data_IF_071950786855
#
_entry.id   IF_071950786855
#
_cell.length_a   1.000
_cell.length_b   1.000
_cell.length_c   1.000
_cell.angle_alpha   90.00
_cell.angle_beta   90.00
_cell.angle_gamma   90.00
#
_symmetry.space_group_name_H-M   'P 1'
#
loop_
_entity.id
_entity.type
_entity.pdbx_description
1 polymer ?
#
# COMPACT_ATOMS: atom_id res chain seq x y z
N UNK A 1 -52.49 -13.60 17.70
CA UNK A 1 -52.02 -13.83 18.44
C UNK A 1 -50.35 -13.66 18.12
N UNK A 2 -50.03 -12.22 19.32
CA UNK A 2 -48.35 -11.94 19.10
C UNK A 2 -47.82 -12.94 20.40
N UNK A 3 -47.22 -13.89 20.02
CA UNK A 3 -46.22 -14.36 20.44
C UNK A 3 -45.30 -13.87 21.72
N UNK A 4 -45.56 -13.16 22.85
CA UNK A 4 -44.51 -12.54 23.52
C UNK A 4 -43.35 -13.30 23.84
N UNK A 5 -42.59 -13.58 23.34
CA UNK A 5 -41.40 -14.42 24.15
C UNK A 5 -40.63 -13.87 24.94
N UNK A 6 -41.10 -13.88 26.14
CA UNK A 6 -40.36 -13.20 27.20
C UNK A 6 -39.04 -14.49 27.87
N UNK A 7 -38.00 -13.72 27.00
CA UNK A 7 -36.63 -14.56 26.93
C UNK A 7 -36.15 -14.78 28.38
N UNK A 8 -36.34 -15.68 29.06
CA UNK A 8 -35.27 -15.30 30.51
C UNK A 8 -34.30 -14.33 30.80
N UNK A 9 -33.83 -13.80 31.93
CA UNK A 9 -33.07 -13.26 32.28
C UNK A 9 -31.70 -13.23 32.12
N UNK A 10 -31.54 -14.48 31.95
CA UNK A 10 -30.47 -15.40 31.84
C UNK A 10 -30.13 -16.03 30.26
N UNK A 11 -30.90 -16.04 29.27
CA UNK A 11 -31.10 -15.98 27.96
C UNK A 11 -30.42 -14.55 27.59
N UNK A 12 -31.19 -13.37 28.06
CA UNK A 12 -30.92 -12.01 27.49
C UNK A 12 -29.71 -11.66 27.78
N UNK A 13 -29.39 -11.91 29.13
CA UNK A 13 -27.74 -11.68 29.59
C UNK A 13 -26.60 -12.15 28.66
N UNK A 14 -26.66 -13.95 28.36
CA UNK A 14 -25.74 -14.93 27.30
C UNK A 14 -26.33 -13.87 26.14
N UNK A 15 -27.20 -13.27 25.78
CA UNK A 15 -27.16 -12.91 23.93
C UNK A 15 -26.50 -11.35 24.21
N UNK A 16 -26.62 -10.84 25.00
CA UNK A 16 -26.26 -9.72 25.27
C UNK A 16 -24.43 -9.30 25.14
N UNK A 17 -24.05 -10.47 26.29
CA UNK A 17 -22.69 -10.84 26.28
C UNK A 17 -22.32 -11.88 25.09
N UNK A 18 -22.88 -12.04 24.00
CA UNK A 18 -22.57 -13.02 22.92
C UNK A 18 -22.60 -11.94 21.64
N UNK A 19 -23.71 -10.66 21.60
CA UNK A 19 -23.39 -10.26 20.98
C UNK A 19 -22.46 -8.98 21.59
N UNK A 20 -21.79 -8.71 22.64
CA UNK A 20 -20.58 -7.33 22.68
C UNK A 20 -19.43 -8.58 22.37
N UNK A 21 -19.42 -9.95 22.74
CA UNK A 21 -18.04 -10.89 22.51
C UNK A 21 -18.11 -10.58 20.92
N UNK A 22 -19.30 -10.89 19.94
CA UNK A 22 -18.70 -11.00 18.75
C UNK A 22 -18.63 -9.46 17.97
N UNK A 23 -19.05 -8.23 18.66
CA UNK A 23 -18.91 -7.22 18.30
C UNK A 23 -17.46 -6.60 18.30
N UNK A 24 -16.79 -7.24 19.72
CA UNK A 24 -15.33 -6.93 19.72
C UNK A 24 -14.14 -7.77 18.53
N UNK A 25 -15.04 -9.22 17.99
CA UNK A 25 -14.23 -9.84 17.58
C UNK A 25 -14.21 -9.01 16.16
N UNK A 26 -15.64 -9.20 15.89
CA UNK A 26 -15.82 -8.22 13.96
C UNK A 26 -14.65 -7.08 14.11
N UNK A 27 -14.75 -5.94 15.48
CA UNK A 27 -13.96 -5.10 15.38
C UNK A 27 -12.21 -5.27 15.47
N UNK A 28 -11.92 -6.19 15.77
CA UNK A 28 -10.64 -6.59 15.81
C UNK A 28 -10.53 -7.26 14.21
N UNK A 29 -10.98 -7.76 13.68
CA UNK A 29 -10.45 -8.40 12.07
C UNK A 29 -10.92 -7.16 10.83
N UNK A 30 -11.38 -6.08 11.24
CA UNK A 30 -11.76 -5.13 10.78
C UNK A 30 -10.81 -3.98 10.48
N UNK A 31 -10.32 -4.05 12.00
CA UNK A 31 -8.66 -3.00 12.18
C UNK A 31 -7.42 -3.69 11.47
N UNK A 32 -7.53 -4.91 11.99
CA UNK A 32 -6.43 -6.03 10.94
C UNK A 32 -6.61 -5.86 9.79
N UNK A 33 -7.67 -5.72 9.22
CA UNK A 33 -7.66 -6.00 7.91
C UNK A 33 -7.09 -4.68 6.97
N UNK A 34 -7.69 -3.58 7.79
CA UNK A 34 -7.64 -1.77 7.48
C UNK A 34 -5.80 -2.14 7.94
N UNK A 35 -5.04 -2.03 8.71
CA UNK A 35 -3.47 -2.25 8.67
C UNK A 35 -3.17 -2.88 7.66
N UNK A 36 -3.33 -4.32 7.48
CA UNK A 36 -3.12 -4.96 6.37
C UNK A 36 -2.87 -3.99 4.71
N UNK A 37 -3.94 -3.93 4.52
CA UNK A 37 -4.32 -2.97 2.95
C UNK A 37 -3.26 -1.63 3.41
N UNK A 38 -3.30 -0.64 4.50
CA UNK A 38 -2.56 0.07 4.50
C UNK A 38 -0.78 -0.12 4.58
N UNK A 39 -0.51 -1.27 5.09
CA UNK A 39 1.00 -1.86 5.07
C UNK A 39 1.41 -2.11 3.46
N UNK A 40 0.12 -2.71 2.82
CA UNK A 40 0.36 -3.21 1.18
C UNK A 40 0.69 -2.39 0.53
N UNK A 41 -0.18 -1.37 0.56
CA UNK A 41 -0.11 0.27 -0.04
C UNK A 41 1.43 0.87 0.27
N UNK A 42 1.66 1.18 1.62
CA UNK A 42 2.95 1.88 1.64
C UNK A 42 4.25 0.94 0.98
N UNK A 43 3.97 -0.74 0.84
CA UNK A 43 5.78 -0.98 0.67
C UNK A 43 5.24 -0.52 -1.07
N UNK A 44 3.81 -0.29 -1.72
CA UNK A 44 4.13 -0.08 -2.91
C UNK A 44 4.40 1.02 -3.07
N UNK A 45 3.56 2.18 -2.54
CA UNK A 45 4.34 3.72 -2.70
C UNK A 45 5.94 3.73 -2.47
N UNK A 46 6.48 3.22 -1.00
CA UNK A 46 8.01 3.05 -1.46
C UNK A 46 8.64 2.44 -2.26
N UNK A 47 8.50 1.69 -2.98
CA UNK A 47 8.35 0.46 -4.33
C UNK A 47 8.95 1.45 -5.55
N UNK A 48 7.58 2.51 -5.27
CA UNK A 48 7.14 3.56 -6.82
C UNK A 48 8.33 4.65 -6.49
N UNK A 49 8.70 5.15 -5.34
CA UNK A 49 9.28 6.01 -5.14
C UNK A 49 11.16 5.62 -4.77
N UNK A 50 10.97 4.09 -4.88
CA UNK A 50 12.72 3.87 -5.37
C UNK A 50 12.82 3.68 -6.49
N UNK A 51 12.25 3.89 -7.46
CA UNK A 51 12.23 4.05 -8.80
C UNK A 51 13.36 5.22 -9.18
N UNK A 52 12.48 6.09 -9.13
CA UNK A 52 13.12 7.71 -9.22
C UNK A 52 15.01 7.71 -8.34
N UNK A 53 15.01 7.13 -7.28
CA UNK A 53 16.49 7.48 -6.56
C UNK A 53 17.45 5.82 -7.11
N UNK A 54 16.60 4.91 -7.96
CA UNK A 54 17.71 4.24 -9.14
C UNK A 54 17.82 4.86 -9.99
N UNK A 55 16.99 5.57 -10.78
CA UNK A 55 17.63 6.22 -11.86
C UNK A 55 18.79 7.44 -12.03
N UNK A 56 18.36 8.13 -10.98
CA UNK A 56 19.59 8.86 -10.67
C UNK A 56 20.83 8.28 -10.06
N UNK A 57 20.99 7.49 -9.33
CA UNK A 57 21.69 6.92 -8.94
C UNK A 57 22.58 5.77 -9.42
N UNK A 58 21.79 4.92 -10.34
CA UNK A 58 22.63 4.68 -11.67
C UNK A 58 23.23 5.53 -12.57
N UNK A 59 22.74 7.08 -13.11
CA UNK A 59 24.00 7.83 -13.90
C UNK A 59 24.76 8.19 -12.72
N UNK A 60 24.70 8.46 -11.63
CA UNK A 60 25.76 9.14 -10.69
C UNK A 60 26.67 7.92 -10.87
N UNK A 61 26.44 6.79 -10.45
CA UNK A 61 27.56 5.79 -10.13
C UNK A 61 27.89 5.39 -12.35
N UNK A 62 27.39 5.57 -13.10
CA UNK A 62 27.97 5.34 -14.57
C UNK A 62 28.69 6.79 -14.95
N UNK A 63 28.23 7.90 -14.23
CA UNK A 63 29.67 8.65 -14.64
C UNK A 63 30.63 8.92 -13.69
N UNK A 64 30.51 8.05 -12.72
CA UNK A 64 31.58 8.05 -11.65
C UNK A 64 32.82 7.14 -12.37
N UNK A 65 32.55 5.89 -13.14
CA UNK A 65 33.23 5.05 -13.85
C UNK A 65 34.00 5.88 -14.86
N UNK A 66 33.51 6.85 -15.52
CA UNK A 66 34.61 7.84 -16.38
C UNK A 66 35.52 8.69 -15.62
N UNK A 67 34.90 9.49 -14.58
CA UNK A 67 35.74 10.19 -14.30
C UNK A 67 37.03 9.52 -12.87
N UNK A 68 36.71 8.12 -12.14
CA UNK A 68 37.53 7.70 -11.28
C UNK A 68 37.80 5.71 -12.12
N UNK A 69 38.51 5.73 -13.63
CA UNK A 69 38.65 4.71 -13.91
C UNK A 69 39.47 3.48 -12.57
N UNK A 70 40.26 4.04 -11.80
CA UNK A 70 40.69 3.52 -10.36
C UNK A 70 39.82 2.41 -10.20
N UNK A 71 38.76 3.29 -9.90
CA UNK A 71 37.66 2.44 -8.72
C UNK A 71 36.48 1.79 -9.48
N UNK A 72 36.84 1.87 -11.38
CA UNK A 72 35.83 1.41 -11.70
C UNK A 72 35.15 -0.05 -11.84
N UNK A 73 35.80 -1.16 -11.40
CA UNK A 73 35.30 -2.53 -11.38
C UNK A 73 34.63 -2.33 -10.15
N UNK A 74 34.96 -1.91 -9.15
CA UNK A 74 33.53 -2.02 -7.58
C UNK A 74 32.66 -1.28 -7.83
N UNK A 75 32.84 -0.05 -8.78
CA UNK A 75 31.21 0.92 -9.53
C UNK A 75 30.38 -0.03 -10.44
N UNK A 76 31.19 -0.95 -11.06
CA UNK A 76 30.47 -1.54 -11.96
C UNK A 76 29.61 -2.88 -11.14
N UNK A 77 30.73 -3.53 -9.80
CA UNK A 77 29.86 -4.55 -9.34
C UNK A 77 28.36 -4.07 -8.72
N UNK A 78 28.74 -2.69 -8.03
CA UNK A 78 27.56 -2.00 -7.82
C UNK A 78 26.58 -1.74 -8.56
N UNK A 79 26.87 -1.27 -9.57
CA UNK A 79 25.96 -1.23 -10.69
C UNK A 79 25.10 -2.28 -11.12
N UNK A 80 25.81 -3.23 -11.37
CA UNK A 80 25.21 -4.86 -11.38
C UNK A 80 23.81 -5.29 -10.42
N UNK A 81 24.19 -5.04 -9.16
CA UNK A 81 23.35 -5.59 -7.96
C UNK A 81 22.26 -4.20 -8.31
N UNK A 82 22.58 -2.81 -8.16
CA UNK A 82 21.76 -1.48 -8.64
C UNK A 82 20.79 -1.89 -9.83
N UNK A 83 21.06 -2.48 -11.15
CA UNK A 83 20.33 -2.77 -12.11
C UNK A 83 19.46 -3.97 -12.20
N UNK A 84 19.95 -5.24 -10.83
CA UNK A 84 18.97 -5.96 -10.80
C UNK A 84 18.00 -5.89 -9.76
N UNK A 85 17.85 -4.97 -8.71
CA UNK A 85 17.07 -4.02 -7.58
C UNK A 85 16.13 -3.58 -8.37
N UNK A 86 16.68 -2.59 -9.27
CA UNK A 86 15.80 -2.00 -10.30
C UNK A 86 15.03 -2.51 -11.10
N UNK A 87 15.04 -3.67 -11.73
CA UNK A 87 14.30 -4.82 -13.01
C UNK A 87 13.16 -5.32 -12.14
N UNK A 88 13.84 -5.59 -10.80
CA UNK A 88 12.61 -6.85 -10.24
C UNK A 88 11.43 -5.11 -9.55
N UNK A 89 11.93 -4.33 -9.38
CA UNK A 89 11.55 -3.09 -8.32
C UNK A 89 10.35 -3.11 -9.54
N UNK A 90 10.64 -2.83 -10.92
CA UNK A 90 10.28 -2.34 -11.93
C UNK A 90 8.65 -3.25 -12.16
N UNK A 91 9.52 -4.39 -12.19
CA UNK A 91 8.58 -5.51 -12.92
C UNK A 91 7.44 -6.03 -11.97
N UNK A 92 8.20 -5.64 -10.50
CA UNK A 92 7.18 -5.46 -9.12
C UNK A 92 5.53 -4.33 -9.60
N UNK A 93 6.16 -3.00 -9.63
CA UNK A 93 5.30 -1.83 -10.13
C UNK A 93 4.19 -2.11 -11.33
N UNK A 94 4.73 -2.90 -12.23
CA UNK A 94 3.63 -3.22 -13.41
C UNK A 94 3.02 -4.09 -13.27
N UNK A 95 2.88 -4.96 -12.01
CA UNK A 95 1.96 -5.92 -11.79
C UNK A 95 1.38 -5.31 -10.91
N UNK A 96 1.57 -4.43 -9.87
CA UNK A 96 0.74 -3.42 -8.98
C UNK A 96 -0.29 -2.52 -9.92
N UNK A 97 0.46 -2.34 -10.81
CA UNK A 97 -0.30 -1.10 -11.42
C UNK A 97 -1.51 -1.48 -12.32
N UNK A 98 -1.87 -2.90 -12.44
CA UNK A 98 -2.95 -3.48 -12.73
C UNK A 98 -4.43 -4.07 -11.72
N UNK A 99 -3.26 -4.07 -10.80
CA UNK A 99 -4.32 -4.28 -9.30
C UNK A 99 -5.02 -3.27 -9.33
N UNK A 100 -6.46 -3.16 -8.88
CA UNK A 100 -7.32 -2.28 -8.38
C UNK A 100 -8.37 -1.57 -9.79
N UNK A 101 -9.11 -1.77 -10.05
CA UNK A 101 -9.83 -1.55 -11.66
C UNK A 101 -10.28 0.14 -11.66
N UNK A 102 -10.39 1.20 -10.70
CA UNK A 102 -11.06 2.55 -10.75
C UNK A 102 -9.42 3.10 -11.01
N UNK A 103 -7.98 2.83 -10.89
CA UNK A 103 -6.88 3.39 -11.42
C UNK A 103 -5.82 2.72 -11.85
N UNK A 104 -6.80 1.48 -12.37
CA UNK A 104 -5.30 1.08 -13.19
C UNK A 104 -5.10 1.53 -13.99
N UNK A 105 -6.33 2.36 -15.11
CA UNK A 105 -5.89 3.17 -16.31
C UNK A 105 -4.98 3.72 -15.87
N UNK A 106 -4.57 4.85 -15.12
CA UNK A 106 -3.50 6.02 -14.97
C UNK A 106 -2.17 5.53 -15.11
N UNK A 107 -2.06 4.59 -13.76
CA UNK A 107 -0.88 3.79 -13.50
C UNK A 107 -0.28 2.73 -14.68
N UNK A 108 -1.03 2.26 -15.69
CA UNK A 108 -0.88 1.68 -16.56
C UNK A 108 -0.44 2.61 -17.73
N UNK A 109 -0.81 3.39 -17.86
CA UNK A 109 -0.28 4.21 -19.01
C UNK A 109 0.80 4.90 -18.54
N UNK A 110 1.48 5.54 -17.67
CA UNK A 110 2.30 5.96 -16.52
C UNK A 110 3.43 5.12 -16.86
N UNK A 111 3.52 3.74 -16.89
CA UNK A 111 4.23 2.88 -16.49
C UNK A 111 4.34 2.41 -18.48
N UNK A 112 3.27 2.49 -19.35
CA UNK A 112 3.85 2.20 -20.96
C UNK A 112 4.80 3.72 -21.50
N UNK A 113 3.91 4.51 -20.96
CA UNK A 113 5.00 5.86 -20.93
C UNK A 113 6.28 6.19 -20.87
N UNK A 114 6.66 5.03 -19.64
CA UNK A 114 7.84 5.88 -18.91
C UNK A 114 9.04 3.86 -19.59
N UNK A 115 8.27 2.94 -20.21
CA UNK A 115 8.68 1.74 -20.16
C UNK A 115 9.79 1.96 -21.34
N UNK A 116 9.74 2.73 -22.38
CA UNK A 116 10.99 2.98 -23.50
C UNK A 116 12.04 3.13 -22.66
N UNK A 117 11.91 4.63 -21.68
CA UNK A 117 12.84 5.38 -21.46
C UNK A 117 13.91 4.02 -20.03
N UNK A 118 12.80 2.98 -19.42
CA UNK A 118 13.82 1.70 -18.33
C UNK A 118 14.33 1.43 -19.39
N UNK A 119 13.74 0.71 -20.66
CA UNK A 119 14.32 0.27 -21.38
C UNK A 119 15.84 0.41 -21.82
N UNK A 120 15.63 1.83 -22.58
CA UNK A 120 17.39 2.34 -23.10
C UNK A 120 17.59 2.51 -22.17
N UNK A 121 17.79 2.99 -20.96
CA UNK A 121 18.86 3.14 -19.79
C UNK A 121 19.21 1.56 -19.49
N UNK A 122 18.28 0.36 -19.22
CA UNK A 122 18.25 -0.60 -19.26
C UNK A 122 19.68 -1.23 -19.44
N UNK A 123 19.78 -1.11 -21.10
CA UNK A 123 20.51 -1.43 -22.51
C UNK A 123 21.44 -0.77 -22.60
N UNK A 124 21.51 0.19 -22.21
CA UNK A 124 22.62 0.95 -22.38
C UNK A 124 24.01 0.64 -21.49
N UNK A 125 23.31 0.11 -20.04
CA UNK A 125 23.51 -0.19 -18.76
C UNK A 125 24.08 -0.92 -18.93
N UNK A 126 23.52 -2.28 -19.53
CA UNK A 126 24.05 -3.60 -19.82
C UNK A 126 25.41 -3.53 -20.90
N UNK A 127 25.28 -2.98 -21.77
CA UNK A 127 26.32 -2.50 -22.88
C UNK A 127 27.49 -1.84 -21.99
N UNK A 128 27.66 -0.69 -20.90
CA UNK A 128 28.18 -0.24 -19.81
C UNK A 128 29.04 -1.37 -19.20
N UNK A 129 28.37 -2.34 -18.93
CA UNK A 129 28.94 -3.77 -17.96
C UNK A 129 29.66 -4.53 -18.81
N UNK A 130 29.56 -4.63 -19.66
CA UNK A 130 30.13 -5.50 -20.26
C UNK A 130 31.34 -5.05 -20.89
N UNK A 131 31.23 -3.85 -21.53
CA UNK A 131 32.28 -3.20 -22.42
C UNK A 131 33.22 -2.36 -21.94
N UNK A 132 34.21 -1.84 -21.11
CA UNK A 132 34.54 -0.95 -20.79
C UNK A 132 35.11 0.35 -22.05
N UNK A 133 35.47 -0.02 -22.70
CA UNK A 133 35.64 0.86 -24.14
C UNK A 133 34.27 1.59 -24.46
N UNK A 134 33.19 0.94 -24.28
CA UNK A 134 31.97 1.12 -25.19
C UNK A 134 31.11 2.30 -23.77
N UNK A 135 31.75 3.17 -22.38
CA UNK A 135 31.73 3.61 -21.76
C UNK A 135 30.51 5.17 -22.29
N UNK A 136 30.95 5.98 -23.01
CA UNK A 136 30.85 7.14 -23.66
C UNK A 136 29.59 7.09 -24.04
N UNK A 137 29.46 6.35 -25.15
CA UNK A 137 27.93 6.53 -25.67
C UNK A 137 26.86 5.86 -24.87
N UNK A 138 27.15 4.86 -23.92
CA UNK A 138 26.61 3.95 -23.47
C UNK A 138 25.95 5.13 -22.01
N UNK A 139 26.62 6.05 -21.62
CA UNK A 139 26.86 7.03 -20.49
C UNK A 139 25.80 8.31 -21.47
N UNK A 140 25.95 8.27 -22.69
CA UNK A 140 25.39 9.72 -23.20
C UNK A 140 23.68 9.13 -23.22
N UNK A 141 23.54 7.89 -23.47
CA UNK A 141 22.44 7.27 -23.73
C UNK A 141 21.52 7.05 -22.10
N UNK A 142 22.26 6.81 -21.18
CA UNK A 142 21.42 6.99 -19.58
C UNK A 142 21.05 8.61 -19.56
N UNK A 143 21.87 8.98 -19.94
CA UNK A 143 21.75 10.53 -19.72
C UNK A 143 20.67 11.15 -20.32
N UNK A 144 20.37 10.78 -21.49
CA UNK A 144 19.30 11.44 -22.17
C UNK A 144 18.34 11.18 -22.39
N UNK A 145 18.00 9.39 -21.33
CA UNK A 145 16.66 8.69 -21.10
C UNK A 145 16.15 9.20 -19.80
N UNK A 146 17.38 9.62 -18.78
CA UNK A 146 17.17 9.93 -17.35
C UNK A 146 16.12 10.95 -16.68
N UNK A 147 16.05 12.15 -17.48
CA UNK A 147 15.16 13.46 -17.54
C UNK A 147 13.40 12.99 -17.33
N UNK A 148 13.31 12.37 -18.48
CA UNK A 148 11.73 11.46 -19.04
C UNK A 148 11.78 10.31 -18.20
N UNK A 149 12.47 9.60 -17.98
CA UNK A 149 12.57 8.42 -16.74
C UNK A 149 12.07 8.70 -15.42
N UNK A 150 12.63 9.92 -14.81
CA UNK A 150 12.41 10.49 -13.71
C UNK A 150 11.35 11.29 -13.26
N UNK A 151 10.89 12.16 -14.76
CA UNK A 151 9.63 12.35 -14.49
C UNK A 151 8.50 11.82 -14.30
N UNK A 152 8.38 11.04 -14.73
CA UNK A 152 7.50 9.92 -14.99
C UNK A 152 7.07 8.66 -14.07
N UNK A 153 8.89 8.64 -13.46
CA UNK A 153 8.54 7.53 -12.45
C UNK A 153 8.08 8.66 -11.12
N UNK A 154 8.16 9.69 -10.85
CA UNK A 154 7.85 10.88 -9.44
C UNK A 154 6.19 10.85 -10.11
N UNK A 155 5.56 10.91 -11.58
CA UNK A 155 4.29 10.90 -11.80
C UNK A 155 3.53 9.25 -11.26
N UNK A 156 3.95 8.22 -11.23
CA UNK A 156 3.68 7.01 -10.88
C UNK A 156 3.91 6.49 -9.68
N UNK A 157 4.94 7.55 -8.73
CA UNK A 157 4.46 7.50 -7.37
C UNK A 157 3.71 8.44 -6.63
N UNK A 158 3.39 9.40 -7.72
CA UNK A 158 2.40 9.68 -6.72
C UNK A 158 0.60 9.39 -7.41
N UNK A 159 0.94 8.75 -8.44
CA UNK A 159 -0.64 8.11 -8.79
C UNK A 159 -0.41 6.85 -7.98
N UNK A 160 0.22 5.84 -7.20
CA UNK A 160 -0.26 4.91 -6.17
C UNK A 160 -0.46 6.02 -5.12
N UNK A 161 0.23 7.05 -4.38
CA UNK A 161 0.16 7.74 -3.23
C UNK A 161 -1.29 8.15 -3.25
N UNK A 162 -1.85 8.41 -4.82
CA UNK A 162 -3.25 9.16 -4.54
C UNK A 162 -4.13 8.50 -4.83
N UNK A 163 -3.96 6.96 -5.07
CA UNK A 163 -4.81 5.89 -4.81
C UNK A 163 -5.07 5.29 -3.57
N UNK A 164 -3.78 5.40 -2.89
CA UNK A 164 -3.98 4.18 -1.73
C UNK A 164 -4.73 5.38 -0.40
N UNK A 165 -4.28 6.96 -0.83
CA UNK A 165 -5.09 7.69 -0.58
C UNK A 165 -6.63 8.12 -0.46
N UNK A 166 -7.37 7.86 -1.88
CA UNK A 166 -8.30 7.60 -1.59
C UNK A 166 -9.10 6.11 -1.34
N UNK A 167 -8.43 5.16 -1.44
CA UNK A 167 -8.75 3.65 -1.03
C UNK A 167 -8.86 3.77 0.91
N UNK A 168 -8.20 4.79 1.70
CA UNK A 168 -7.80 4.84 2.67
C UNK A 168 -9.24 5.84 3.45
N UNK A 169 -9.59 6.97 2.40
CA UNK A 169 -10.58 7.76 3.21
C UNK A 169 -12.07 6.83 2.92
N UNK A 170 -12.53 6.39 1.96
CA UNK A 170 -13.20 5.64 1.43
C UNK A 170 -13.64 4.32 2.67
N UNK A 171 -12.36 3.60 2.75
CA UNK A 171 -12.34 2.64 3.99
C UNK A 171 -12.70 2.97 5.30
N UNK A 172 -12.15 4.26 5.86
CA UNK A 172 -12.10 4.81 7.00
C UNK A 172 -13.31 5.36 7.43
N UNK A 173 -14.17 5.46 6.20
CA UNK A 173 -15.59 6.27 5.91
C UNK A 173 -16.67 5.42 6.63
N UNK A 174 -16.37 4.25 5.74
CA UNK A 174 -17.13 2.83 5.86
C UNK A 174 -17.17 1.99 6.96
N UNK A 175 -15.09 1.72 7.51
CA UNK A 175 -15.39 0.93 8.50
C UNK A 175 -15.32 1.65 10.07
N UNK A 176 -15.10 3.21 9.93
CA UNK A 176 -15.90 3.76 10.80
C UNK A 176 -17.67 3.88 11.64
N UNK A 177 -18.29 4.22 10.60
CA UNK A 177 -19.73 4.00 9.96
C UNK A 177 -20.02 2.72 10.89
N UNK A 178 -19.61 1.46 10.36
CA UNK A 178 -19.52 0.20 10.85
C UNK A 178 -19.27 -0.07 12.58
N UNK A 179 -18.23 0.58 12.79
CA UNK A 179 -17.77 0.44 14.21
C UNK A 179 -18.11 1.07 15.34
N UNK A 180 -18.67 2.35 15.07
CA UNK A 180 -19.86 3.16 15.23
C UNK A 180 -21.29 2.55 15.28
N UNK A 181 -22.00 2.05 14.92
CA UNK A 181 -23.18 1.30 14.98
C UNK A 181 -22.64 -0.08 15.54
N UNK A 182 -21.77 -0.89 15.47
CA UNK A 182 -21.53 -1.73 16.67
C UNK A 182 -21.20 -1.50 18.30
N UNK A 183 -20.98 -0.32 17.96
CA UNK A 183 -20.68 0.56 19.31
C UNK A 183 -22.20 1.26 20.23
N UNK A 184 -22.78 1.48 19.53
CA UNK A 184 -24.59 1.94 19.52
C UNK A 184 -25.34 0.72 20.16
N UNK A 185 -25.34 -0.85 19.53
CA UNK A 185 -25.07 -1.82 19.67
C UNK A 185 -25.22 -2.48 21.13
N UNK A 186 -23.82 -2.17 21.01
CA UNK A 186 -23.38 -2.83 22.37
C UNK A 186 -23.88 -1.81 23.56
N UNK A 187 -24.12 -0.24 23.52
CA UNK A 187 -24.62 0.64 24.66
C UNK A 187 -26.08 0.33 24.67
N UNK A 188 -26.94 0.03 23.68
CA UNK A 188 -28.43 -0.68 23.70
C UNK A 188 -28.61 -1.70 24.59
N UNK A 189 -27.75 -2.97 24.12
CA UNK A 189 -28.04 -4.12 24.61
C UNK A 189 -27.81 -4.46 25.98
N UNK A 190 -26.09 -2.94 26.55
CA UNK A 190 -26.26 -2.82 28.36
C UNK A 190 -27.39 -2.11 28.62
N UNK A 191 -27.91 -1.11 28.18
CA UNK A 191 -28.71 -0.05 28.31
C UNK A 191 -29.84 -1.15 28.40
N UNK A 192 -30.44 -1.88 27.96
CA UNK A 192 -31.51 -2.62 27.89
C UNK A 192 -31.52 -3.93 29.19
N UNK A 193 -30.24 -4.41 29.53
CA UNK A 193 -29.88 -4.70 30.82
C UNK A 193 -30.00 -3.93 32.03
N UNK A 194 -29.67 -3.07 32.09
CA UNK A 194 -29.51 -2.14 33.49
C UNK A 194 -31.14 -1.45 33.11
N UNK A 195 -31.97 -1.25 32.36
CA UNK A 195 -32.99 -0.55 33.05
C UNK A 195 -34.36 -1.72 33.19
N UNK A 196 -34.32 -3.11 32.36
CA UNK A 196 -34.84 -4.27 33.31
C UNK A 196 -34.36 -4.62 34.87
N UNK A 197 -32.81 -4.52 35.23
CA UNK A 197 -32.67 -4.69 36.39
C UNK A 197 -33.71 -3.66 37.51
N UNK A 198 -33.10 -2.44 37.27
CA UNK A 198 -33.50 -1.02 38.15
C UNK A 198 -35.23 -1.11 38.07
N UNK A 199 -35.79 -2.10 36.97
CA UNK A 199 -37.32 -2.13 37.41
C UNK A 199 -37.82 -3.07 38.56
N UNK A 200 -36.89 -4.16 38.26
CA UNK A 200 -37.32 -5.22 39.28
C UNK A 200 -36.78 -5.10 40.96
N UNK A 201 -35.77 -4.12 40.55
CA UNK A 201 -35.13 -3.69 42.04
C UNK A 201 -36.88 -2.86 42.58
N UNK A 202 -37.15 -1.71 41.74
CA UNK A 202 -38.29 -1.28 42.50
C UNK A 202 -39.39 -2.21 42.36
N UNK A 203 -40.04 -2.66 41.77
CA UNK A 203 -41.06 -3.72 42.56
C UNK A 203 -40.52 -4.99 43.14
N UNK A 204 -39.49 -5.16 43.80
CA UNK A 204 -39.72 -5.63 45.22
C UNK A 204 -39.73 -5.56 46.26
N UNK A 205 -39.51 -3.82 46.01
CA UNK A 205 -39.12 -3.00 47.48
C UNK A 205 -40.96 -2.51 47.65
N UNK A 206 -41.51 -2.75 46.93
CA UNK A 206 -43.24 -2.41 47.19
C UNK A 206 -43.37 -4.26 47.28
#
# INVERSE_FOLDING_TARGET
MMNNFNLSYRQQYQLAMGAILLAICLNWILVQWQLWQQSHDAQIINRAGRQRMFSQKITKLALQIQYQPQTAPQIRHQLRQLQKEWRINAAFLQKAARQNRFQATRRAQLIRKNYPHFKAIDQALTQLLAQPSASSNALAKIQEHEVNYLQNSEALAFAFQSAAEAHLRQTQTVLGGLSLCSLIIVILAIWKIFYRLTLRCSNAIC
#
